data_IF_270095777277
#
_entry.id   IF_270095777277
#
_cell.length_a   1.000
_cell.length_b   1.000
_cell.length_c   1.000
_cell.angle_alpha   90.00
_cell.angle_beta   90.00
_cell.angle_gamma   90.00
#
_symmetry.space_group_name_H-M   'P 1'
#
loop_
_entity.id
_entity.type
_entity.pdbx_description
1 polymer ?
#
# COMPACT_ATOMS: atom_id res chain seq x y z
N UNK A 1 13.95 4.35 50.95
CA UNK A 1 14.27 5.14 49.57
C UNK A 1 13.27 4.40 48.95
N UNK A 2 11.91 4.81 48.50
CA UNK A 2 11.06 3.88 47.91
C UNK A 2 10.84 4.44 46.42
N UNK A 3 11.69 3.93 45.17
CA UNK A 3 11.85 3.69 43.94
C UNK A 3 9.97 3.34 43.69
N UNK A 4 9.18 4.45 43.24
CA UNK A 4 7.94 4.39 42.55
C UNK A 4 8.22 3.73 41.36
N UNK A 5 7.82 2.81 41.41
CA UNK A 5 7.86 1.64 39.58
C UNK A 5 6.88 2.67 38.76
N UNK A 6 7.57 3.15 38.23
CA UNK A 6 6.96 3.97 37.17
C UNK A 6 6.35 3.22 36.60
N UNK A 7 4.97 2.81 36.58
CA UNK A 7 4.00 2.26 35.92
C UNK A 7 4.06 2.61 34.26
N UNK A 8 4.30 1.46 33.51
CA UNK A 8 4.59 2.01 32.29
C UNK A 8 2.93 2.02 31.44
N UNK A 9 2.81 2.98 30.78
CA UNK A 9 1.90 3.21 29.83
C UNK A 9 1.44 2.13 29.22
N UNK A 10 0.53 1.63 29.27
CA UNK A 10 0.19 -0.02 28.29
C UNK A 10 -0.60 1.36 27.14
N UNK A 11 -0.16 0.71 25.74
CA UNK A 11 -0.87 1.07 24.50
C UNK A 11 -1.18 0.18 23.52
N UNK A 12 -2.89 0.08 23.10
CA UNK A 12 -3.18 -0.63 22.43
C UNK A 12 -2.80 -0.29 20.59
N UNK A 13 -2.19 -1.33 20.20
CA UNK A 13 -1.52 -0.83 18.79
C UNK A 13 -2.08 -1.76 17.74
N UNK A 14 -2.67 -1.74 17.04
CA UNK A 14 -3.22 -2.66 16.23
C UNK A 14 -2.96 -2.45 14.47
N UNK A 15 -1.95 -3.34 13.60
CA UNK A 15 -1.91 -3.78 12.34
C UNK A 15 -2.77 -4.88 12.25
N UNK A 16 -3.01 -4.99 10.97
CA UNK A 16 -3.68 -5.87 10.33
C UNK A 16 -3.18 -6.35 8.93
N UNK A 17 -2.39 -6.27 8.08
CA UNK A 17 -1.76 -6.21 6.88
C UNK A 17 0.30 -5.63 7.29
N UNK A 18 0.82 -6.66 6.36
CA UNK A 18 2.38 -6.28 6.33
C UNK A 18 3.05 -5.33 6.21
N UNK A 19 2.42 -4.60 5.51
CA UNK A 19 2.39 -2.92 5.22
C UNK A 19 2.38 -1.85 6.64
N UNK A 20 1.32 -1.95 6.92
CA UNK A 20 0.97 -1.40 8.61
C UNK A 20 1.74 -2.23 9.45
N UNK A 21 2.30 -3.33 9.38
CA UNK A 21 2.75 -3.95 10.69
C UNK A 21 4.38 -3.04 10.44
N UNK A 22 4.90 -3.14 9.34
CA UNK A 22 6.49 -2.05 8.81
C UNK A 22 6.06 -0.64 9.66
N UNK A 23 5.32 0.02 9.60
CA UNK A 23 4.69 1.08 10.05
C UNK A 23 4.72 1.15 11.31
N UNK A 24 3.76 0.28 12.11
CA UNK A 24 3.44 0.33 13.27
C UNK A 24 4.91 -0.69 14.07
N UNK A 25 5.42 -1.37 13.54
CA UNK A 25 7.04 -1.06 14.20
C UNK A 25 8.17 0.37 14.29
N UNK A 26 7.99 1.10 13.09
CA UNK A 26 8.65 2.46 12.97
C UNK A 26 8.20 3.18 14.28
N UNK A 27 7.14 3.66 14.13
CA UNK A 27 5.97 4.26 15.41
C UNK A 27 6.58 3.94 16.85
N UNK A 28 6.67 2.57 16.82
CA UNK A 28 6.69 2.12 18.51
C UNK A 28 8.06 2.24 18.65
N UNK A 29 8.91 2.44 17.20
CA UNK A 29 10.25 2.39 17.72
C UNK A 29 10.60 3.81 18.05
N UNK A 30 9.82 5.06 17.24
CA UNK A 30 9.84 6.48 17.48
C UNK A 30 9.64 6.81 18.92
N UNK A 31 8.76 6.05 19.06
CA UNK A 31 8.00 6.15 20.34
C UNK A 31 8.58 6.12 21.97
N UNK A 32 9.55 5.01 21.39
CA UNK A 32 10.03 4.11 22.83
C UNK A 32 11.43 5.10 22.77
N UNK A 33 11.77 6.07 21.33
CA UNK A 33 13.39 6.85 21.24
C UNK A 33 12.94 8.02 22.08
N UNK A 34 11.55 8.56 22.09
CA UNK A 34 10.86 10.05 22.74
C UNK A 34 10.79 9.52 24.10
N UNK A 35 10.18 8.66 24.98
CA UNK A 35 10.08 8.40 26.04
C UNK A 35 10.57 7.39 27.05
N UNK A 36 11.81 6.43 26.46
CA UNK A 36 12.47 5.70 26.68
C UNK A 36 11.62 3.81 26.72
N UNK A 37 12.01 3.30 26.40
CA UNK A 37 11.73 1.72 26.08
C UNK A 37 11.02 1.49 27.55
N UNK A 38 10.96 1.69 28.69
CA UNK A 38 10.84 1.21 30.17
C UNK A 38 9.47 2.24 30.35
N UNK A 39 8.83 2.80 29.41
CA UNK A 39 8.13 3.47 29.94
C UNK A 39 6.48 3.23 29.35
N UNK A 40 7.07 2.40 27.91
CA UNK A 40 5.47 2.44 27.26
C UNK A 40 5.53 0.81 27.42
N UNK A 41 4.17 0.43 27.38
CA UNK A 41 3.72 -1.29 26.83
C UNK A 41 3.28 -1.66 25.99
N UNK A 42 3.34 -2.25 24.66
CA UNK A 42 3.03 -1.74 23.68
C UNK A 42 2.34 -3.45 23.47
N UNK A 43 0.82 -3.34 23.25
CA UNK A 43 0.28 -4.88 22.98
C UNK A 43 -0.75 -4.98 21.70
N UNK A 44 -1.08 -5.86 21.37
CA UNK A 44 -1.98 -5.57 20.09
C UNK A 44 -2.15 -6.80 18.83
N UNK A 45 -2.06 -5.81 17.46
CA UNK A 45 -1.82 -7.22 16.68
C UNK A 45 -0.70 -6.57 15.40
N UNK A 46 -0.09 -7.51 15.12
CA UNK A 46 0.99 -7.53 14.04
C UNK A 46 2.08 -8.07 13.78
N UNK A 47 2.59 -8.23 13.12
CA UNK A 47 3.84 -9.18 12.51
C UNK A 47 5.25 -9.52 12.80
N UNK A 48 6.15 -9.75 12.59
CA UNK A 48 7.55 -10.00 12.88
C UNK A 48 7.95 -8.55 13.15
N UNK A 49 7.76 -7.46 12.46
CA UNK A 49 8.43 -6.26 12.34
C UNK A 49 8.21 -5.72 14.17
N UNK A 50 6.52 -5.16 14.22
CA UNK A 50 5.78 -5.16 15.59
C UNK A 50 6.33 -6.28 16.37
N UNK A 51 6.68 -6.98 16.72
CA UNK A 51 7.45 -8.08 17.29
C UNK A 51 8.77 -7.69 17.76
N UNK A 52 9.30 -7.71 16.77
CA UNK A 52 10.97 -6.89 17.12
C UNK A 52 10.82 -5.70 17.82
N UNK A 53 10.00 -4.87 17.38
CA UNK A 53 9.86 -3.29 17.90
C UNK A 53 9.57 -3.41 19.23
N UNK A 54 9.29 -4.49 19.94
CA UNK A 54 8.85 -5.18 21.61
C UNK A 54 7.48 -4.81 21.81
N UNK A 55 6.60 -4.95 20.01
CA UNK A 55 5.03 -5.26 20.59
C UNK A 55 4.64 -6.49 21.08
N UNK A 56 3.99 -6.47 21.87
CA UNK A 56 3.34 -8.06 22.58
C UNK A 56 2.18 -8.55 22.03
N UNK A 57 2.33 -9.22 21.21
CA UNK A 57 1.18 -10.05 20.16
C UNK A 57 0.03 -10.66 20.77
N UNK A 58 -1.15 -10.26 20.42
CA UNK A 58 -2.44 -11.19 20.81
C UNK A 58 -2.58 -11.87 19.44
N UNK A 59 -2.04 -11.67 18.43
CA UNK A 59 -2.35 -11.99 16.90
C UNK A 59 -1.81 -11.69 15.87
N UNK A 60 -1.13 -12.62 15.15
CA UNK A 60 -0.37 -11.77 14.51
C UNK A 60 -1.28 -11.87 12.72
N UNK A 61 -0.79 -10.58 12.13
CA UNK A 61 -1.31 -10.42 10.50
C UNK A 61 -1.38 -11.56 9.48
N UNK A 62 -0.82 -12.69 9.79
CA UNK A 62 -1.13 -13.76 8.74
C UNK A 62 -1.98 -14.51 9.05
N UNK A 63 -2.29 -14.07 10.37
CA UNK A 63 -3.74 -14.87 10.73
C UNK A 63 -4.58 -14.08 10.73
N UNK A 64 -4.59 -12.53 9.89
CA UNK A 64 -5.81 -11.66 9.51
C UNK A 64 -6.05 -11.61 8.32
N UNK A 65 -4.62 -11.78 7.42
CA UNK A 65 -4.48 -11.58 5.94
C UNK A 65 -5.47 -12.89 4.70
N UNK A 66 -5.45 -14.04 5.42
CA UNK A 66 -6.08 -15.09 4.38
C UNK A 66 -7.59 -14.96 4.34
N UNK A 67 -7.98 -13.64 4.02
CA UNK A 67 -9.72 -13.74 3.56
C UNK A 67 -9.43 -13.56 2.08
N UNK A 68 -9.69 -14.80 1.67
CA UNK A 68 -10.66 -15.35 0.49
C UNK A 68 -11.58 -15.55 0.83
N UNK A 69 -12.47 -15.36 -0.40
CA UNK A 69 -13.95 -15.93 -0.54
C UNK A 69 -14.34 -17.47 -0.13
N UNK A 70 -13.67 -17.95 -0.41
CA UNK A 70 -13.97 -19.65 -0.14
C UNK A 70 -13.67 -20.11 1.62
N UNK A 71 -12.69 -19.41 1.82
CA UNK A 71 -12.30 -19.73 3.43
C UNK A 71 -13.15 -18.38 4.42
N UNK A 72 -13.92 -17.77 4.15
CA UNK A 72 -14.87 -16.40 4.73
C UNK A 72 -15.30 -16.77 6.26
N UNK A 73 -15.47 -18.29 6.69
CA UNK A 73 -16.15 -19.00 7.62
C UNK A 73 -15.19 -19.28 8.38
N UNK A 74 -13.83 -19.58 8.21
CA UNK A 74 -12.93 -19.99 8.84
C UNK A 74 -12.27 -18.61 9.35
N UNK A 75 -12.11 -18.10 8.73
CA UNK A 75 -11.28 -16.32 8.79
C UNK A 75 -12.71 -15.44 9.93
N UNK A 76 -13.56 -15.86 9.62
CA UNK A 76 -14.61 -14.80 10.31
C UNK A 76 -14.61 -15.14 12.13
N UNK A 77 -14.05 -16.50 12.56
CA UNK A 77 -13.66 -17.10 13.64
C UNK A 77 -12.75 -16.86 13.99
N UNK A 78 -11.47 -16.59 13.56
CA UNK A 78 -9.94 -16.22 13.61
C UNK A 78 -9.78 -15.15 13.85
N UNK A 79 -11.11 -14.27 13.17
CA UNK A 79 -11.13 -12.77 13.87
C UNK A 79 -11.89 -12.15 14.53
N UNK A 80 -12.80 -13.07 15.11
CA UNK A 80 -13.68 -12.86 16.12
C UNK A 80 -12.74 -13.43 17.54
N UNK A 81 -12.19 -14.68 17.45
CA UNK A 81 -11.32 -14.87 18.46
C UNK A 81 -10.19 -13.85 18.95
N UNK A 82 -9.49 -13.28 17.89
CA UNK A 82 -8.24 -12.46 18.11
C UNK A 82 -9.17 -11.02 18.58
N UNK A 83 -10.33 -10.69 18.28
CA UNK A 83 -11.17 -9.45 18.55
C UNK A 83 -11.69 -9.29 20.23
N UNK A 84 -11.98 -10.82 20.54
CA UNK A 84 -12.12 -11.14 21.91
C UNK A 84 -11.10 -11.25 22.64
N UNK A 85 -9.79 -11.29 22.10
CA UNK A 85 -8.92 -11.57 23.21
C UNK A 85 -8.80 -10.11 23.26
N UNK A 86 -8.40 -9.12 22.49
CA UNK A 86 -7.87 -7.87 22.85
C UNK A 86 -8.76 -7.40 23.94
N UNK A 87 -10.05 -7.65 23.36
CA UNK A 87 -11.40 -6.89 24.03
C UNK A 87 -10.95 -7.47 25.79
N UNK A 88 -11.55 -8.41 25.94
CA UNK A 88 -10.66 -8.98 27.10
C UNK A 88 -9.77 -8.75 27.90
N UNK A 89 -8.26 -8.40 27.38
CA UNK A 89 -6.91 -7.86 27.82
C UNK A 89 -7.32 -6.35 28.25
N UNK A 90 -8.09 -5.42 27.30
CA UNK A 90 -8.22 -3.84 27.76
C UNK A 90 -9.81 -4.02 28.67
N UNK A 91 -10.29 -5.08 28.85
CA UNK A 91 -11.17 -4.84 30.21
C UNK A 91 -10.91 -5.40 31.37
N UNK A 92 -9.40 -6.13 31.22
CA UNK A 92 -8.57 -6.58 32.65
C UNK A 92 -7.81 -5.65 33.18
N UNK A 93 -7.23 -4.73 32.11
CA UNK A 93 -5.81 -3.76 32.01
C UNK A 93 -6.62 -2.85 30.72
N UNK A 94 -7.24 -1.62 31.25
CA UNK A 94 -7.25 -0.35 30.05
C UNK A 94 -5.89 0.19 29.59
N UNK A 95 -6.12 0.11 28.63
CA UNK A 95 -4.58 0.87 28.03
C UNK A 95 -4.88 2.72 27.83
N UNK A 96 -4.03 2.75 27.93
CA UNK A 96 -3.86 4.89 28.07
C UNK A 96 -4.78 5.40 26.70
N UNK A 97 -4.25 4.54 25.98
CA UNK A 97 -4.08 4.68 24.36
C UNK A 97 -4.27 3.94 23.07
N UNK A 98 -5.35 4.20 22.53
CA UNK A 98 -5.36 2.91 21.21
C UNK A 98 -5.18 3.96 20.02
N UNK A 99 -3.95 2.85 19.47
CA UNK A 99 -3.47 2.90 18.09
C UNK A 99 -3.59 2.10 16.78
N UNK A 100 -4.46 2.59 15.39
CA UNK A 100 -5.05 1.59 15.02
C UNK A 100 -4.82 2.04 13.45
N UNK A 101 -3.97 1.39 12.93
CA UNK A 101 -3.43 1.15 11.44
C UNK A 101 -4.43 0.35 10.56
N UNK A 102 -4.55 1.49 9.91
CA UNK A 102 -5.56 0.57 8.45
C UNK A 102 -6.46 -0.01 8.48
N UNK A 103 -6.49 -1.28 8.42
CA UNK A 103 -7.88 -2.20 8.19
C UNK A 103 -9.27 -2.13 8.28
N UNK A 104 -10.34 -1.08 8.03
CA UNK A 104 -10.70 -0.08 8.51
C UNK A 104 -12.12 -1.43 8.85
N UNK A 105 -12.38 -2.65 8.28
CA UNK A 105 -13.27 -3.13 8.77
C UNK A 105 -13.23 -4.06 10.35
N UNK A 106 -11.71 -3.98 10.53
CA UNK A 106 -11.78 -4.52 12.10
C UNK A 106 -11.61 -3.42 12.95
N UNK A 107 -10.49 -2.02 12.61
CA UNK A 107 -10.09 -0.86 13.32
C UNK A 107 -11.69 -0.55 13.93
N UNK A 108 -12.23 0.12 12.67
CA UNK A 108 -13.48 1.30 12.95
C UNK A 108 -14.74 0.51 14.30
N UNK A 109 -14.54 -0.86 14.61
CA UNK A 109 -15.57 -1.69 15.15
C UNK A 109 -14.64 -1.96 16.76
N UNK A 110 -13.48 -2.15 16.36
CA UNK A 110 -12.22 -1.70 17.63
C UNK A 110 -12.32 -0.24 18.16
N UNK A 111 -12.04 1.01 17.46
CA UNK A 111 -12.53 2.06 17.80
C UNK A 111 -13.97 2.44 18.60
N UNK A 112 -15.37 2.28 18.66
CA UNK A 112 -15.80 2.16 18.84
C UNK A 112 -16.05 1.77 20.36
N UNK A 113 -15.30 0.48 20.27
CA UNK A 113 -15.59 -0.20 21.87
C UNK A 113 -14.73 0.28 22.54
N UNK A 114 -13.60 0.77 22.21
CA UNK A 114 -12.47 2.12 22.89
C UNK A 114 -12.86 3.24 23.53
N UNK A 115 -13.89 3.65 22.72
CA UNK A 115 -14.41 4.49 23.26
C UNK A 115 -15.21 4.87 23.79
N UNK A 116 -16.01 3.80 24.12
CA UNK A 116 -17.17 3.13 25.16
C UNK A 116 -16.61 3.07 26.45
N UNK A 117 -15.07 2.65 26.35
CA UNK A 117 -14.82 2.36 27.38
C UNK A 117 -13.87 3.47 28.09
N UNK A 118 -13.81 4.99 27.31
CA UNK A 118 -13.15 5.92 27.60
C UNK A 118 -11.91 6.25 26.84
N UNK A 119 -11.28 4.59 26.38
CA UNK A 119 -10.23 4.89 25.65
C UNK A 119 -9.84 6.22 24.51
N UNK A 120 -8.93 6.87 24.63
CA UNK A 120 -8.59 7.76 23.42
C UNK A 120 -8.12 7.20 22.48
N UNK A 121 -8.59 7.14 20.96
CA UNK A 121 -8.33 6.62 19.39
C UNK A 121 -7.84 7.42 18.68
N UNK A 122 -6.23 7.45 18.66
CA UNK A 122 -5.21 7.88 17.25
C UNK A 122 -5.77 6.77 15.77
N UNK A 123 -5.87 6.90 15.11
CA UNK A 123 -5.77 6.24 13.81
C UNK A 123 -5.03 6.55 12.77
N UNK A 124 -4.20 5.57 12.42
CA UNK A 124 -3.04 6.12 11.91
C UNK A 124 -3.15 5.24 10.17
N UNK A 125 -3.20 5.93 9.36
CA UNK A 125 -3.03 5.66 7.68
C UNK A 125 -4.98 5.47 7.50
N UNK A 126 -5.19 6.11 6.93
CA UNK A 126 -7.10 6.78 6.93
C UNK A 126 -7.34 5.62 6.15
N UNK A 127 -8.69 4.86 6.06
CA UNK A 127 -9.48 4.29 5.06
C UNK A 127 -9.85 5.45 4.08
N UNK A 128 -9.48 4.98 2.99
CA UNK A 128 -9.77 5.71 1.43
C UNK A 128 -11.73 6.05 1.58
N UNK A 129 -12.14 6.66 2.20
CA UNK A 129 -13.25 7.08 2.06
C UNK A 129 -13.79 7.70 1.01
N UNK A 130 -13.10 9.16 1.17
CA UNK A 130 -12.76 9.41 -0.17
C UNK A 130 -13.66 9.10 -1.22
N UNK A 131 -12.70 8.40 -1.97
CA UNK A 131 -12.80 7.16 -3.03
C UNK A 131 -14.23 6.30 -3.23
N UNK A 132 -14.57 5.96 -1.85
CA UNK A 132 -16.07 4.80 -1.81
C UNK A 132 -16.03 4.47 -0.49
N UNK A 133 -17.27 4.39 0.02
CA UNK A 133 -17.97 4.16 1.05
C UNK A 133 -17.78 5.70 2.61
N UNK A 134 -17.86 6.60 1.42
CA UNK A 134 -17.89 7.77 2.23
C UNK A 134 -19.04 7.80 3.61
N UNK A 135 -20.31 7.58 3.98
CA UNK A 135 -20.83 7.20 4.79
C UNK A 135 -20.04 6.95 6.41
N UNK A 136 -18.61 6.25 6.33
CA UNK A 136 -18.31 5.89 7.30
C UNK A 136 -17.90 6.82 8.23
N UNK A 137 -17.72 8.52 7.14
CA UNK A 137 -17.23 9.35 8.23
C UNK A 137 -17.75 9.66 9.47
N UNK A 138 -19.51 9.04 9.42
CA UNK A 138 -20.08 9.39 10.86
C UNK A 138 -19.66 8.61 12.12
N UNK A 139 -19.21 7.13 11.38
CA UNK A 139 -18.56 6.62 12.54
C UNK A 139 -16.99 6.89 13.00
N UNK A 140 -16.32 7.77 11.74
CA UNK A 140 -14.88 7.90 12.47
C UNK A 140 -15.22 9.31 13.05
N UNK A 141 -16.04 10.31 12.80
CA UNK A 141 -16.00 11.37 13.88
C UNK A 141 -16.72 10.86 15.16
N UNK A 142 -17.14 9.80 15.26
CA UNK A 142 -17.62 9.67 16.47
C UNK A 142 -17.04 8.92 17.43
N UNK A 143 -16.00 8.08 16.67
CA UNK A 143 -15.29 6.79 17.64
C UNK A 143 -13.65 7.17 17.55
N UNK A 144 -12.91 8.32 16.47
CA UNK A 144 -11.51 8.08 16.80
C UNK A 144 -11.79 10.23 16.83
N UNK A 145 -10.63 9.83 18.04
CA UNK A 145 -9.91 11.32 18.75
C UNK A 145 -9.59 12.30 17.78
N UNK A 146 -8.11 11.44 17.45
CA UNK A 146 -6.75 12.00 16.13
C UNK A 146 -7.24 11.05 14.64
N UNK A 147 -7.15 11.36 13.51
CA UNK A 147 -7.10 10.83 12.34
C UNK A 147 -5.56 11.35 11.59
N UNK A 148 -4.32 10.73 11.89
CA UNK A 148 -3.13 10.33 11.00
C UNK A 148 -3.16 9.96 9.39
N UNK A 149 -3.27 11.25 8.98
CA UNK A 149 -3.31 10.72 7.23
C UNK A 149 -2.23 11.03 6.50
N UNK A 150 -1.51 10.16 5.54
CA UNK A 150 -0.45 10.25 4.64
C UNK A 150 -0.66 10.26 3.43
N UNK A 151 -1.73 10.95 2.78
CA UNK A 151 -2.07 12.02 1.66
C UNK A 151 -2.68 13.24 1.96
N UNK A 152 -1.47 13.93 1.16
CA UNK A 152 -1.68 15.60 1.56
C UNK A 152 -3.58 15.93 2.12
N UNK A 153 -3.74 16.02 0.72
CA UNK A 153 -5.53 15.53 0.48
C UNK A 153 -6.32 15.15 1.26
N UNK A 154 -5.87 14.22 2.44
CA UNK A 154 -6.82 13.89 3.38
C UNK A 154 -7.11 14.40 4.23
N UNK A 155 -6.05 15.25 4.63
CA UNK A 155 -6.12 16.51 5.92
C UNK A 155 -7.38 17.12 6.09
N UNK A 156 -7.63 18.02 4.84
CA UNK A 156 -8.80 18.58 4.50
C UNK A 156 -10.02 18.13 4.23
N UNK A 157 -9.97 16.93 3.33
CA UNK A 157 -11.24 15.74 3.57
C UNK A 157 -11.96 15.64 4.78
N UNK A 158 -10.76 15.37 5.66
CA UNK A 158 -11.37 15.20 6.91
C UNK A 158 -11.66 16.06 7.96
N UNK A 159 -11.17 17.09 7.79
CA UNK A 159 -11.73 18.38 8.77
C UNK A 159 -12.89 18.90 8.12
N UNK A 160 -13.03 19.41 6.88
CA UNK A 160 -14.32 19.76 6.38
C UNK A 160 -15.32 18.90 7.04
N UNK A 161 -15.27 17.71 7.33
CA UNK A 161 -16.38 16.54 7.65
C UNK A 161 -16.26 16.78 9.45
N UNK A 162 -15.38 17.11 9.90
CA UNK A 162 -15.74 17.40 11.52
C UNK A 162 -14.58 16.44 11.93
N UNK A 163 -14.00 16.01 11.44
CA UNK A 163 -12.89 15.07 12.51
C UNK A 163 -11.76 16.08 12.40
N UNK A 164 -10.84 15.44 13.38
CA UNK A 164 -9.63 15.74 13.46
C UNK A 164 -8.63 15.15 13.06
N UNK A 165 -7.73 15.82 12.12
CA UNK A 165 -7.13 14.89 11.18
C UNK A 165 -5.40 15.78 10.97
N UNK A 166 -4.95 15.29 10.81
CA UNK A 166 -3.56 15.91 10.43
C UNK A 166 -2.53 15.38 9.36
N UNK A 167 -1.85 15.45 8.57
CA UNK A 167 -1.18 14.85 7.48
C UNK A 167 0.45 14.41 8.87
N UNK A 168 0.80 13.63 8.45
CA UNK A 168 2.09 13.08 9.23
C UNK A 168 3.10 12.54 8.14
N UNK A 169 2.88 12.87 6.66
CA UNK A 169 4.18 12.39 5.52
C UNK A 169 3.43 10.46 5.52
N UNK A 170 4.53 9.89 4.29
CA UNK A 170 4.05 8.91 3.41
C UNK A 170 5.31 7.79 3.99
N UNK A 171 4.99 7.21 4.92
CA UNK A 171 5.89 5.75 5.60
C UNK A 171 6.50 5.19 4.74
N UNK A 172 5.95 5.03 3.19
CA UNK A 172 6.76 4.48 2.05
C UNK A 172 8.05 5.11 1.47
N UNK A 173 8.16 6.43 2.26
CA UNK A 173 9.48 7.55 2.10
C UNK A 173 10.44 6.92 2.89
N UNK A 174 10.14 6.21 3.86
CA UNK A 174 11.00 5.90 4.93
C UNK A 174 12.07 5.21 4.75
N UNK A 175 11.36 3.43 4.07
CA UNK A 175 11.84 3.01 3.43
C UNK A 175 12.20 2.74 1.74
N UNK A 176 12.49 3.90 1.65
CA UNK A 176 12.87 4.29 -0.10
C UNK A 176 13.74 4.49 -0.37
N UNK A 177 14.91 2.87 -0.73
CA UNK A 177 16.29 2.86 -1.16
C UNK A 177 15.64 1.40 -2.43
N UNK A 178 15.54 1.84 -3.36
CA UNK A 178 15.57 1.17 -4.62
C UNK A 178 16.99 1.09 -5.12
N UNK A 179 17.32 -0.08 -5.87
CA UNK A 179 18.71 -0.49 -6.78
C UNK A 179 18.70 0.11 -7.95
N UNK A 180 19.28 1.32 -8.17
CA UNK A 180 19.50 1.89 -9.58
C UNK A 180 20.32 1.38 -10.53
N UNK A 181 21.20 0.44 -9.93
CA UNK A 181 22.43 0.05 -10.59
C UNK A 181 21.60 -1.11 -11.50
N UNK A 182 21.50 -0.31 -12.88
CA UNK A 182 20.86 -1.30 -14.05
C UNK A 182 21.50 -2.26 -14.65
N UNK A 183 22.25 -2.03 -14.75
CA UNK A 183 23.85 -3.01 -15.66
C UNK A 183 23.87 -4.06 -15.01
N UNK A 184 24.08 -4.35 -13.72
CA UNK A 184 24.46 -5.48 -12.96
C UNK A 184 22.97 -5.95 -12.31
N UNK A 185 21.56 -5.35 -12.21
CA UNK A 185 20.57 -5.98 -12.33
C UNK A 185 19.93 -6.44 -13.40
N UNK A 186 20.27 -6.04 -14.53
CA UNK A 186 19.33 -6.50 -15.60
C UNK A 186 20.19 -8.15 -16.10
N UNK A 187 21.40 -7.92 -16.10
CA UNK A 187 22.49 -8.90 -16.29
C UNK A 187 22.10 -9.95 -15.29
N UNK A 188 22.08 -9.50 -13.98
CA UNK A 188 21.74 -10.61 -12.88
C UNK A 188 20.66 -11.65 -13.47
N UNK A 189 19.27 -11.29 -13.97
CA UNK A 189 18.10 -11.46 -14.56
C UNK A 189 18.54 -12.07 -15.90
N UNK A 190 19.54 -12.45 -16.59
CA UNK A 190 20.06 -12.48 -17.97
C UNK A 190 18.94 -11.95 -19.06
N UNK A 191 18.97 -10.80 -19.07
CA UNK A 191 18.71 -9.63 -19.73
C UNK A 191 19.41 -8.54 -20.09
N UNK A 192 19.28 -8.20 -21.52
CA UNK A 192 20.24 -7.17 -21.92
C UNK A 192 19.85 -5.80 -21.38
N UNK A 193 20.93 -4.88 -20.70
CA UNK A 193 21.36 -3.91 -20.61
C UNK A 193 20.60 -2.85 -21.18
N UNK A 194 20.86 -2.69 -22.82
CA UNK A 194 20.79 -2.05 -23.77
C UNK A 194 19.65 -2.14 -24.23
N UNK A 195 18.59 -3.04 -23.69
CA UNK A 195 17.40 -2.72 -24.75
C UNK A 195 16.44 -2.87 -23.51
N UNK A 196 15.44 -1.60 -24.49
CA UNK A 196 14.27 -0.87 -23.71
C UNK A 196 13.40 -2.04 -23.09
N UNK A 197 13.48 -1.90 -21.49
CA UNK A 197 12.74 -2.39 -20.55
C UNK A 197 11.19 -2.17 -20.09
N UNK A 198 10.72 -3.03 -19.89
CA UNK A 198 9.01 -2.82 -19.67
C UNK A 198 9.05 -3.45 -18.09
N UNK A 199 8.59 -2.91 -17.25
CA UNK A 199 7.86 -3.71 -15.97
C UNK A 199 6.58 -4.03 -15.96
N UNK A 200 6.39 -4.69 -15.48
CA UNK A 200 4.65 -5.49 -15.38
C UNK A 200 4.31 -5.69 -14.16
N UNK A 201 3.68 -4.56 -12.96
CA UNK A 201 3.04 -4.53 -11.94
C UNK A 201 1.64 -5.04 -11.99
N UNK A 202 1.30 -6.20 -12.35
CA UNK A 202 -0.14 -6.84 -11.94
C UNK A 202 -0.90 -7.08 -11.06
N UNK A 203 -0.24 -6.93 -10.42
CA UNK A 203 -0.92 -7.18 -9.08
C UNK A 203 -0.43 -7.94 -7.71
N UNK A 204 -0.71 -8.42 -6.45
CA UNK A 204 -0.34 -9.39 -5.52
C UNK A 204 -1.52 -10.21 -5.28
N UNK A 205 -2.67 -10.16 -6.19
CA UNK A 205 -3.98 -11.13 -5.63
C UNK A 205 -4.14 -12.13 -6.72
N UNK A 206 -3.80 -13.53 -6.48
CA UNK A 206 -4.26 -14.10 -7.81
C UNK A 206 -5.55 -13.65 -8.94
N UNK A 207 -6.75 -13.28 -8.47
CA UNK A 207 -7.71 -12.67 -8.74
C UNK A 207 -7.11 -11.63 -10.03
N UNK A 208 -6.70 -10.72 -9.50
CA UNK A 208 -5.84 -9.73 -10.12
C UNK A 208 -4.84 -10.01 -11.31
N UNK A 209 -4.05 -10.65 -10.68
CA UNK A 209 -3.23 -11.57 -12.32
C UNK A 209 -4.01 -12.16 -12.97
N UNK A 210 -5.26 -13.10 -12.86
CA UNK A 210 -5.82 -13.54 -13.67
C UNK A 210 -6.59 -12.84 -14.49
N UNK A 211 -7.43 -11.32 -14.16
CA UNK A 211 -7.84 -10.70 -14.83
C UNK A 211 -6.70 -9.61 -15.41
N UNK A 212 -5.62 -8.85 -15.04
CA UNK A 212 -4.82 -8.42 -15.31
C UNK A 212 -3.81 -8.60 -16.68
N UNK A 213 -3.12 -9.57 -16.12
CA UNK A 213 -1.53 -9.88 -16.26
C UNK A 213 -1.83 -10.48 -17.86
N UNK A 214 -3.01 -11.31 -18.39
CA UNK A 214 -2.73 -11.62 -19.81
C UNK A 214 -3.38 -10.28 -20.42
N UNK A 215 -4.24 -9.32 -20.20
CA UNK A 215 -3.78 -8.21 -21.56
C UNK A 215 -2.97 -7.43 -21.40
N UNK A 216 -1.80 -6.96 -20.43
CA UNK A 216 -0.67 -6.87 -20.38
C UNK A 216 0.76 -7.38 -20.95
N UNK A 217 0.14 -9.04 -21.13
CA UNK A 217 1.40 -9.72 -21.96
C UNK A 217 0.77 -9.71 -23.08
N UNK A 218 -0.09 -9.42 -24.00
CA UNK A 218 -0.95 -9.08 -24.78
C UNK A 218 -0.31 -8.04 -25.53
N UNK A 219 -0.28 -7.02 -24.71
CA UNK A 219 0.61 -5.60 -25.22
C UNK A 219 1.39 -5.53 -25.16
N UNK A 220 2.31 -5.95 -24.42
CA UNK A 220 3.85 -6.26 -24.37
C UNK A 220 4.20 -6.88 -25.78
N UNK A 221 3.71 -8.37 -26.19
CA UNK A 221 3.59 -8.67 -27.81
C UNK A 221 3.62 -7.48 -28.78
N UNK A 222 2.80 -7.14 -28.68
CA UNK A 222 2.76 -5.90 -29.50
C UNK A 222 3.60 -4.59 -29.34
N UNK A 223 4.05 -4.18 -28.86
CA UNK A 223 5.57 -3.78 -28.34
C UNK A 223 6.84 -4.29 -28.72
N UNK A 224 6.63 -5.08 -28.28
CA UNK A 224 8.03 -6.02 -29.01
C UNK A 224 7.65 -6.81 -30.41
N UNK A 225 6.77 -6.42 -31.20
CA UNK A 225 6.66 -6.85 -32.77
C UNK A 225 6.69 -5.23 -33.09
N UNK A 226 7.10 -4.21 -32.57
CA UNK A 226 7.20 -2.81 -33.06
C UNK A 226 8.67 -2.18 -32.55
N UNK A 227 9.03 -2.33 -31.35
CA UNK A 227 10.08 -2.06 -30.57
C UNK A 227 10.86 -3.10 -30.38
N UNK A 228 12.49 -3.52 -30.21
CA UNK A 228 13.09 -4.26 -29.55
C UNK A 228 13.14 -4.26 -28.29
N UNK A 229 12.22 -5.26 -27.62
CA UNK A 229 11.69 -4.76 -25.78
C UNK A 229 12.36 -5.82 -25.00
N UNK A 230 12.14 -5.82 -23.61
CA UNK A 230 12.10 -6.80 -22.70
C UNK A 230 11.53 -6.64 -21.63
N UNK A 231 10.83 -7.76 -21.06
CA UNK A 231 9.74 -7.46 -20.13
C UNK A 231 10.09 -8.24 -18.78
N UNK A 232 9.87 -7.15 -17.73
CA UNK A 232 10.43 -7.73 -15.85
C UNK A 232 8.73 -7.53 -16.11
N UNK A 233 8.43 -9.38 -15.24
CA UNK A 233 7.43 -9.45 -14.41
C UNK A 233 7.52 -9.45 -13.47
N UNK A 234 6.70 -8.58 -12.23
CA UNK A 234 7.12 -8.64 -10.66
C UNK A 234 6.10 -10.18 -10.29
N UNK A 235 6.82 -10.87 -9.42
CA UNK A 235 6.38 -11.55 -8.81
C UNK A 235 6.40 -11.16 -7.51
N UNK A 236 4.86 -10.98 -6.83
CA UNK A 236 4.54 -10.99 -5.57
C UNK A 236 4.41 -12.03 -4.60
N UNK A 237 5.49 -11.86 -3.51
CA UNK A 237 5.37 -12.98 -2.57
C UNK A 237 4.45 -13.47 -2.30
N UNK A 238 3.48 -12.75 -2.12
CA UNK A 238 1.63 -13.39 -1.70
C UNK A 238 1.26 -14.43 -2.82
N UNK A 239 1.81 -14.26 -4.14
CA UNK A 239 1.01 -15.39 -5.24
C UNK A 239 2.46 -16.22 -5.46
N UNK A 240 3.70 -15.97 -5.23
CA UNK A 240 4.57 -17.15 -5.70
C UNK A 240 4.54 -16.76 -7.12
N UNK A 241 5.70 -17.73 -7.72
CA UNK A 241 5.64 -17.79 -8.63
C UNK A 241 5.68 -18.63 -10.31
N UNK A 242 4.69 -19.68 -9.84
CA UNK A 242 3.98 -20.45 -10.51
C UNK A 242 2.77 -20.10 -11.06
N UNK A 243 1.90 -19.61 -10.63
CA UNK A 243 0.70 -19.00 -11.02
C UNK A 243 1.09 -18.20 -12.13
N UNK A 244 1.75 -17.08 -11.88
CA UNK A 244 2.48 -16.08 -12.83
C UNK A 244 2.56 -16.50 -14.34
N UNK A 245 4.02 -17.66 -13.95
CA UNK A 245 4.29 -18.20 -14.69
C UNK A 245 3.21 -19.56 -15.81
N UNK A 246 2.75 -19.71 -14.99
CA UNK A 246 1.46 -20.37 -15.69
C UNK A 246 0.33 -19.14 -16.77
N UNK A 247 0.19 -18.06 -16.21
CA UNK A 247 -0.31 -17.30 -17.39
C UNK A 247 0.55 -16.81 -18.48
N UNK A 248 1.77 -16.73 -17.77
CA UNK A 248 2.81 -16.08 -19.24
C UNK A 248 2.90 -17.30 -19.90
N UNK A 249 3.26 -18.33 -19.71
CA UNK A 249 3.05 -19.66 -21.10
C UNK A 249 1.88 -19.70 -21.73
N UNK A 250 0.55 -20.03 -20.91
CA UNK A 250 -0.89 -19.90 -21.33
C UNK A 250 -0.93 -18.84 -22.29
N UNK A 251 -0.51 -17.19 -22.24
CA UNK A 251 -0.73 -16.23 -22.89
C UNK A 251 0.37 -16.09 -24.28
N UNK A 252 1.89 -16.01 -23.91
CA UNK A 252 3.04 -16.05 -25.02
C UNK A 252 3.32 -17.27 -25.85
N UNK A 253 2.95 -18.81 -25.15
CA UNK A 253 3.09 -20.06 -25.62
C UNK A 253 4.70 -20.02 -25.90
N UNK A 254 5.04 -20.30 -27.09
CA UNK A 254 6.31 -20.52 -27.48
C UNK A 254 7.24 -19.27 -27.66
N UNK A 255 6.42 -17.52 -27.18
CA UNK A 255 7.35 -16.23 -27.09
C UNK A 255 7.70 -16.82 -25.74
N UNK A 256 6.98 -17.51 -24.53
CA UNK A 256 7.72 -17.26 -23.10
C UNK A 256 9.05 -17.52 -23.26
N UNK A 257 9.79 -18.37 -24.36
CA UNK A 257 10.60 -19.10 -23.76
C UNK A 257 12.14 -17.69 -24.74
N UNK A 258 11.46 -16.91 -25.20
CA UNK A 258 12.20 -16.12 -26.27
C UNK A 258 13.42 -15.56 -25.26
N UNK A 259 13.50 -15.85 -23.57
CA UNK A 259 14.27 -14.61 -22.94
C UNK A 259 13.86 -13.44 -22.12
N UNK A 260 13.21 -12.78 -23.32
CA UNK A 260 12.26 -11.38 -23.30
C UNK A 260 11.49 -10.76 -21.79
N UNK A 261 11.18 -12.13 -21.83
CA UNK A 261 9.73 -12.58 -20.67
C UNK A 261 10.53 -13.16 -19.28
N UNK A 262 10.76 -12.09 -18.28
CA UNK A 262 11.61 -12.47 -17.26
C UNK A 262 10.42 -12.33 -15.86
N UNK A 263 9.79 -13.17 -15.23
CA UNK A 263 9.12 -13.88 -14.61
C UNK A 263 10.43 -13.43 -12.96
N UNK A 264 10.18 -12.42 -12.13
CA UNK A 264 11.60 -12.10 -11.08
C UNK A 264 10.57 -11.94 -10.11
N UNK A 265 10.91 -12.42 -8.88
CA UNK A 265 10.98 -12.03 -7.36
C UNK A 265 11.41 -11.01 -6.33
N UNK A 266 12.29 -10.51 -6.92
CA UNK A 266 13.63 -9.06 -6.72
C UNK A 266 11.95 -8.21 -6.47
N UNK A 267 12.49 -6.99 -5.42
CA UNK A 267 11.63 -6.52 -4.99
C UNK A 267 11.03 -5.29 -6.28
N UNK A 268 9.48 -5.35 -6.09
CA UNK A 268 8.92 -4.35 -7.65
C UNK A 268 9.21 -2.95 -7.49
N UNK A 269 10.10 -2.50 -6.71
CA UNK A 269 11.19 -0.97 -6.71
C UNK A 269 12.20 -1.01 -7.40
N UNK A 270 13.28 -2.41 -7.25
CA UNK A 270 13.87 -2.79 -7.92
C UNK A 270 13.72 -2.81 -9.59
N UNK A 271 12.70 -3.77 -10.02
CA UNK A 271 12.11 -3.57 -11.05
C UNK A 271 11.57 -2.43 -11.57
N UNK A 272 11.23 -1.19 -11.20
CA UNK A 272 10.39 -0.43 -11.92
C UNK A 272 12.43 0.65 -11.81
N UNK A 273 12.78 0.58 -10.73
CA UNK A 273 13.90 1.65 -10.64
C UNK A 273 15.16 1.30 -12.21
N UNK A 274 15.05 0.16 -12.58
CA UNK A 274 15.58 -0.59 -13.79
C UNK A 274 14.58 -0.37 -15.14
N UNK A 275 13.69 -0.17 -14.88
CA UNK A 275 12.93 -0.11 -16.28
C UNK A 275 12.56 1.49 -16.86
N UNK A 276 12.60 1.48 -18.52
CA UNK A 276 12.07 2.68 -18.98
C UNK A 276 10.94 3.17 -19.08
N UNK A 277 9.79 2.08 -18.81
CA UNK A 277 8.34 2.47 -18.68
C UNK A 277 7.44 1.36 -18.03
N UNK A 278 6.47 1.38 -17.19
CA UNK A 278 5.87 0.25 -16.71
C UNK A 278 4.59 0.62 -16.65
N UNK A 279 3.97 -0.78 -16.46
CA UNK A 279 2.21 -1.10 -16.51
C UNK A 279 2.51 -1.44 -15.10
N UNK A 280 1.36 -0.23 -14.55
CA UNK A 280 1.49 -0.65 -13.15
C UNK A 280 -0.67 -0.76 -12.98
N UNK A 281 -0.50 -1.52 -11.81
CA UNK A 281 -2.25 -1.89 -11.48
C UNK A 281 -2.56 -0.54 -10.20
N UNK A 282 -3.69 -0.25 -10.58
CA UNK A 282 -3.93 0.53 -9.45
C UNK A 282 -3.52 0.21 -8.34
N UNK A 283 -3.44 1.45 -7.64
CA UNK A 283 -2.65 0.77 -6.09
C UNK A 283 -1.58 1.49 -5.36
N UNK A 284 -0.89 0.91 -4.34
CA UNK A 284 0.18 1.71 -3.80
C UNK A 284 1.43 1.01 -4.98
N UNK A 285 1.61 0.41 -5.39
CA UNK A 285 2.80 0.13 -6.55
C UNK A 285 2.46 1.63 -7.78
N UNK A 286 1.29 2.04 -7.94
CA UNK A 286 1.71 3.18 -8.56
C UNK A 286 2.24 4.51 -7.94
N UNK A 287 2.15 4.64 -6.49
CA UNK A 287 2.61 5.59 -6.02
C UNK A 287 4.60 4.76 -5.98
N UNK A 288 4.72 3.83 -5.60
CA UNK A 288 6.34 3.10 -5.75
C UNK A 288 6.72 3.55 -7.01
N UNK A 289 6.43 3.57 -8.02
CA UNK A 289 6.24 3.99 -9.54
C UNK A 289 6.71 5.76 -9.50
N UNK A 290 5.56 6.40 -8.86
CA UNK A 290 5.83 7.52 -8.79
C UNK A 290 7.13 8.05 -8.17
N UNK A 291 7.10 7.66 -6.73
CA UNK A 291 8.26 7.67 -6.20
C UNK A 291 9.97 7.71 -6.60
N UNK A 292 10.08 6.55 -7.60
CA UNK A 292 11.09 5.77 -8.20
C UNK A 292 11.37 7.24 -9.55
N UNK A 293 10.09 7.61 -9.97
CA UNK A 293 10.14 8.51 -11.24
C UNK A 293 10.53 7.71 -12.29
N UNK A 294 9.99 6.69 -12.29
CA UNK A 294 9.45 5.53 -13.59
C UNK A 294 8.71 6.25 -14.30
N UNK A 295 8.81 6.51 -15.99
CA UNK A 295 7.39 6.57 -16.45
C UNK A 295 6.45 5.37 -16.48
N UNK A 296 5.34 5.66 -16.67
CA UNK A 296 4.29 4.51 -16.33
C UNK A 296 2.58 4.98 -16.54
N UNK A 297 2.04 3.55 -17.12
CA UNK A 297 0.69 3.99 -16.99
C UNK A 297 -0.10 3.17 -16.23
N UNK A 298 -1.30 3.48 -15.25
CA UNK A 298 -2.19 3.22 -14.05
C UNK A 298 -3.03 2.23 -15.13
N UNK A 299 -3.30 0.77 -14.61
CA UNK A 299 -4.41 0.09 -14.92
C UNK A 299 -4.94 -1.10 -14.11
N UNK A 300 -6.39 -1.01 -14.87
CA UNK A 300 -7.17 -1.93 -13.70
C UNK A 300 -8.24 -2.35 -14.40
N UNK A 301 -8.40 -3.77 -14.20
CA UNK A 301 -9.39 -4.71 -14.24
C UNK A 301 -9.97 -5.75 -13.75
N UNK A 302 -11.39 -5.56 -13.18
CA UNK A 302 -11.84 -6.58 -12.56
C UNK A 302 -13.13 -7.14 -13.21
N UNK A 303 -14.20 -7.78 -12.99
CA UNK A 303 -15.18 -8.56 -13.48
C UNK A 303 -16.40 -7.41 -13.83
N UNK A 304 -16.90 -7.77 -14.68
CA UNK A 304 -18.23 -6.31 -15.33
C UNK A 304 -19.29 -6.53 -13.99
N UNK A 305 -19.46 -7.06 -13.36
CA UNK A 305 -20.34 -7.51 -12.22
C UNK A 305 -19.86 -5.68 -11.33
N UNK A 306 -18.60 -6.47 -10.86
CA UNK A 306 -17.82 -6.30 -9.95
C UNK A 306 -17.45 -4.28 -10.13
N UNK A 307 -17.38 -4.05 -11.11
CA UNK A 307 -16.93 -2.69 -11.99
C UNK A 307 -18.25 -2.08 -12.10
N UNK A 308 -19.50 -2.63 -12.38
CA UNK A 308 -20.94 -1.69 -12.38
C UNK A 308 -21.15 -1.64 -10.94
N UNK A 309 -20.80 -2.19 -10.09
CA UNK A 309 -21.53 -1.62 -8.90
C UNK A 309 -20.34 -0.80 -8.14
N UNK A 310 -19.04 -1.30 -8.59
CA UNK A 310 -18.07 -0.10 -8.08
C UNK A 310 -18.72 1.29 -8.58
N UNK A 311 -18.13 1.81 -9.71
CA UNK A 311 -18.98 2.76 -10.40
C UNK A 311 -20.33 3.18 -9.60
N UNK A 312 -20.92 2.80 -9.20
CA UNK A 312 -22.10 3.39 -8.51
C UNK A 312 -21.55 3.83 -6.99
N UNK A 313 -20.23 3.64 -6.50
CA UNK A 313 -19.74 4.03 -5.34
C UNK A 313 -18.66 4.83 -5.54
N UNK A 314 -17.90 4.72 -6.73
CA UNK A 314 -17.06 6.01 -7.45
C UNK A 314 -17.15 7.50 -7.40
N UNK A 315 -17.09 8.50 -6.75
CA UNK A 315 -17.25 9.72 -7.23
C UNK A 315 -16.42 10.49 -7.57
N UNK A 316 -14.79 9.58 -7.84
CA UNK A 316 -13.94 10.52 -8.73
C UNK A 316 -13.84 10.39 -9.99
N UNK A 317 -13.51 11.46 -10.94
CA UNK A 317 -13.12 11.40 -11.92
C UNK A 317 -11.85 10.48 -12.22
N UNK A 318 -10.52 11.25 -11.45
CA UNK A 318 -9.72 9.92 -11.34
C UNK A 318 -9.47 9.28 -9.92
N UNK A 319 -9.01 7.67 -10.56
CA UNK A 319 -8.71 6.93 -10.26
C UNK A 319 -7.41 6.14 -9.41
N UNK A 320 -6.23 6.85 -9.91
CA UNK A 320 -5.09 6.62 -9.24
C UNK A 320 -4.57 7.40 -8.39
N UNK A 321 -3.81 6.92 -7.50
CA UNK A 321 -3.19 8.38 -6.64
C UNK A 321 -2.58 9.22 -6.90
N UNK A 322 -1.33 8.96 -7.88
CA UNK A 322 -0.51 9.83 -8.01
C UNK A 322 -1.74 10.69 -8.96
N UNK A 323 -2.63 10.81 -9.96
CA UNK A 323 -3.35 11.89 -10.29
C UNK A 323 -4.54 12.37 -9.08
N UNK A 324 -4.52 11.60 -8.47
CA UNK A 324 -5.20 12.22 -6.90
C UNK A 324 -4.40 12.86 -6.03
N UNK A 325 -3.33 12.69 -6.00
CA UNK A 325 -2.31 13.61 -5.49
C UNK A 325 -1.80 15.11 -6.15
N UNK A 326 -1.72 14.83 -7.18
CA UNK A 326 -1.16 15.97 -8.22
C UNK A 326 -2.53 16.86 -8.81
N UNK A 327 -3.97 16.20 -8.37
CA UNK A 327 -5.07 16.84 -8.92
C UNK A 327 -5.24 17.10 -10.24
N UNK A 328 -4.38 16.72 -11.25
CA UNK A 328 -4.44 16.50 -12.60
C UNK A 328 -3.63 15.04 -13.44
N UNK A 329 -4.02 14.55 -14.60
CA UNK A 329 -3.80 13.81 -14.93
C UNK A 329 -2.11 13.95 -15.32
N UNK A 330 -1.30 13.07 -14.38
CA UNK A 330 -0.20 13.33 -15.00
C UNK A 330 0.52 11.59 -15.08
N UNK A 331 0.23 10.61 -15.02
CA UNK A 331 -0.23 9.37 -15.31
C UNK A 331 -1.37 9.01 -16.28
N UNK A 332 -1.07 7.97 -17.61
CA UNK A 332 -1.95 8.01 -17.68
C UNK A 332 -2.98 6.83 -17.38
N UNK A 333 -4.54 6.90 -17.84
CA UNK A 333 -5.23 5.60 -16.51
C UNK A 333 -6.17 4.96 -17.81
N UNK A 334 -5.67 3.82 -17.98
CA UNK A 334 -6.60 2.84 -18.91
C UNK A 334 -7.31 1.64 -17.92
N UNK A 335 -8.64 1.81 -17.86
CA UNK A 335 -9.08 0.62 -17.16
C UNK A 335 -10.57 0.31 -17.50
N UNK A 336 -10.61 -0.85 -17.19
CA UNK A 336 -11.92 -1.94 -17.84
C UNK A 336 -11.71 -2.11 -19.45
N UNK A 337 -12.64 -1.79 -20.36
CA UNK A 337 -13.20 -1.50 -21.17
C UNK A 337 -11.90 -0.90 -22.23
N UNK A 338 -11.35 0.47 -21.76
CA UNK A 338 -10.07 1.54 -22.44
C UNK A 338 -8.92 0.67 -22.05
N UNK A 339 -8.75 -0.85 -21.34
CA UNK A 339 -7.69 -1.45 -21.18
C UNK A 339 -7.42 -2.67 -22.17
N UNK A 340 -7.61 -2.26 -23.43
CA UNK A 340 -7.42 -2.81 -24.18
C UNK A 340 -5.52 -3.26 -24.50
N UNK A 341 -5.32 -4.51 -25.06
CA UNK A 341 -4.09 -4.77 -25.22
C UNK A 341 -3.56 -3.72 -26.13
N UNK A 342 -4.07 -3.11 -27.25
CA UNK A 342 -3.71 -2.10 -28.04
C UNK A 342 -3.26 -0.45 -28.07
N UNK A 343 -4.24 -0.29 -27.09
CA UNK A 343 -4.50 0.82 -26.15
C UNK A 343 -3.25 0.99 -24.81
N UNK A 344 -2.87 -0.22 -24.35
CA UNK A 344 -1.84 -0.40 -23.26
C UNK A 344 -0.48 -0.35 -24.41
N UNK A 345 -0.77 -0.65 -25.88
CA UNK A 345 0.95 -0.77 -26.10
C UNK A 345 1.22 0.44 -26.75
N UNK A 346 0.14 1.03 -27.26
CA UNK A 346 0.22 2.50 -27.68
C UNK A 346 1.14 3.50 -27.22
N UNK A 347 0.18 3.09 -25.85
CA UNK A 347 0.61 4.54 -24.58
C UNK A 347 1.77 4.30 -24.50
N UNK A 348 2.44 2.96 -24.34
CA UNK A 348 3.81 2.39 -23.91
C UNK A 348 4.64 2.54 -25.08
N UNK A 349 4.56 2.31 -26.46
CA UNK A 349 5.51 2.82 -27.58
C UNK A 349 5.37 3.89 -27.82
N UNK A 350 4.80 5.28 -27.69
CA UNK A 350 4.42 6.43 -27.27
C UNK A 350 6.07 6.50 -26.73
N UNK A 351 6.18 6.56 -25.32
CA UNK A 351 6.76 6.60 -24.20
C UNK A 351 8.07 5.60 -24.33
N UNK A 352 8.30 4.91 -25.24
CA UNK A 352 9.67 4.50 -25.15
C UNK A 352 10.28 4.54 -26.39
N UNK A 353 9.47 5.54 -27.80
CA UNK A 353 9.90 6.55 -29.24
C UNK A 353 10.21 7.67 -28.88
N UNK A 354 9.38 8.39 -28.23
CA UNK A 354 9.03 10.05 -27.32
C UNK A 354 9.95 10.49 -26.43
N UNK A 355 11.04 10.34 -25.69
CA UNK A 355 11.91 10.33 -24.60
C UNK A 355 11.45 11.73 -23.94
N UNK A 356 11.16 12.35 -24.83
CA UNK A 356 10.65 13.93 -24.25
C UNK A 356 9.49 13.57 -23.00
N UNK A 357 8.34 12.62 -23.85
CA UNK A 357 7.29 11.97 -23.25
C UNK A 357 7.34 11.66 -21.73
N UNK A 358 8.52 10.99 -21.28
CA UNK A 358 9.56 10.25 -20.36
C UNK A 358 9.94 11.13 -19.48
N UNK A 359 10.44 12.36 -20.03
CA UNK A 359 11.02 13.33 -19.15
C UNK A 359 10.36 14.20 -18.22
N UNK A 360 9.17 15.16 -18.96
CA UNK A 360 8.07 15.72 -18.85
C UNK A 360 7.38 14.85 -17.32
N UNK A 361 6.87 13.43 -17.82
CA UNK A 361 6.44 12.50 -16.86
C UNK A 361 7.46 12.96 -15.14
N UNK A 362 8.71 12.68 -16.06
CA UNK A 362 9.62 12.57 -14.12
C UNK A 362 9.34 13.41 -14.06
N UNK A 363 9.67 14.64 -14.78
CA UNK A 363 9.43 15.85 -13.91
C UNK A 363 8.71 15.95 -12.97
N UNK A 364 6.98 15.59 -13.18
CA UNK A 364 5.73 16.20 -12.40
C UNK A 364 5.93 15.05 -11.65
N UNK A 365 6.20 13.43 -11.66
CA UNK A 365 6.43 13.07 -10.76
C UNK A 365 7.62 13.07 -9.28
N UNK A 366 8.22 14.08 -10.07
CA UNK A 366 9.81 14.70 -8.92
C UNK A 366 8.75 15.99 -7.68
N UNK A 367 7.51 16.35 -8.43
CA UNK A 367 7.08 17.43 -7.92
C UNK A 367 5.87 16.63 -6.76
N UNK A 368 5.20 15.38 -7.21
CA UNK A 368 4.86 14.55 -6.31
C UNK A 368 5.89 14.20 -4.81
N UNK A 369 6.77 13.76 -5.46
CA UNK A 369 7.99 13.13 -4.48
C UNK A 369 8.17 14.53 -3.40
N UNK A 370 8.42 15.29 -3.97
CA UNK A 370 8.81 16.49 -3.03
C UNK A 370 7.70 16.87 -1.96
N UNK A 371 6.42 16.84 -2.22
CA UNK A 371 5.17 17.15 -2.11
C UNK A 371 5.21 16.55 -0.54
N UNK A 372 5.11 14.92 -0.86
CA UNK A 372 5.33 13.79 -0.10
C UNK A 372 6.15 13.84 0.90
N UNK A 373 7.34 14.41 0.57
CA UNK A 373 8.85 13.95 1.47
C UNK A 373 8.82 15.26 2.24
N UNK A 374 8.00 16.32 2.65
CA UNK A 374 7.83 17.42 3.40
C UNK A 374 7.73 16.64 4.83
N UNK A 375 7.49 15.60 5.19
CA UNK A 375 7.76 15.65 6.75
C UNK A 375 7.93 13.50 7.19
N UNK A 376 8.88 13.48 7.98
CA UNK A 376 8.74 11.86 8.46
C UNK A 376 7.66 11.33 8.79
N UNK A 377 7.54 10.31 8.43
CA UNK A 377 5.86 9.86 8.91
C UNK A 377 5.69 9.45 10.07
N UNK A 378 6.41 8.57 10.81
CA UNK A 378 6.73 7.43 12.08
C UNK A 378 6.88 8.64 12.69
N UNK A 379 8.13 10.19 12.57
CA UNK A 379 8.27 10.98 13.57
C UNK A 379 7.33 12.10 13.99
N UNK A 380 6.91 12.50 12.78
CA UNK A 380 5.49 13.07 13.24
C UNK A 380 4.55 12.68 13.64
N UNK A 381 3.78 11.65 13.65
CA UNK A 381 2.97 10.46 13.77
C UNK A 381 3.46 10.19 15.81
N UNK A 382 4.75 9.88 15.70
CA UNK A 382 4.80 9.82 17.35
C UNK A 382 4.77 11.09 17.98
N UNK A 383 5.20 12.39 17.44
CA UNK A 383 4.89 13.21 18.26
C UNK A 383 3.54 13.44 17.83
N UNK A 384 2.78 13.52 17.30
CA UNK A 384 1.34 13.66 17.38
C UNK A 384 0.68 12.77 18.69
N UNK A 385 1.06 11.32 18.30
CA UNK A 385 0.40 10.11 19.50
C UNK A 385 1.13 10.42 20.97
N UNK A 386 2.32 10.76 21.10
CA UNK A 386 2.99 11.65 22.53
C UNK A 386 2.03 12.97 23.07
N UNK A 387 1.21 13.51 22.23
CA UNK A 387 0.32 14.58 23.27
C UNK A 387 -0.73 13.56 24.06
N UNK A 388 -0.93 12.78 23.23
CA UNK A 388 -2.32 11.76 23.60
C UNK A 388 -2.16 11.02 24.86
N UNK A 389 -0.51 11.30 25.06
CA UNK A 389 0.50 10.13 26.15
C UNK A 389 0.68 11.16 27.72
N UNK A 390 0.69 12.02 27.56
CA UNK A 390 0.60 13.02 28.41
C UNK A 390 -0.37 13.46 29.18
N UNK A 391 -1.44 12.99 28.79
CA UNK A 391 -2.67 13.70 29.79
C UNK A 391 -3.22 11.72 29.68
#
# INVERSE_FOLDING_TARGET
>A
MDTMAQHRKRILIIAGEASADRYGARLVEQLHSMHGPDRLDFFGTGGDAMANAGVRLLGHVRDLAHIGVREALSSIHTYYKIYRRIINECTGQPPALAILLDFPEFNLRLAKRMKRCGIKVVYYISPQIWAWRSGRIRKIRKDVDKMLVILPFEEEYYRTRGVEAEYVGHPLLEDFNPNFNRIPFLEGLNLDPKRKTVAILAGSRLREIDHILPTLLQAAQLIDNRIPAQFLISVAPSVGPDPIRAVVRRVLGKSADSGRYRCSTEDSRDLLANADFAFVKSGTSSLEAALIGTPFLVTYKISPLSWFVGTLLIRSPMMGLVNLIAKEEVVPELFQNRATPEALARVAIEFLEEPEKGDIMRLRLAEIREQLSIRCASETAAAVVSKYLQH
#
